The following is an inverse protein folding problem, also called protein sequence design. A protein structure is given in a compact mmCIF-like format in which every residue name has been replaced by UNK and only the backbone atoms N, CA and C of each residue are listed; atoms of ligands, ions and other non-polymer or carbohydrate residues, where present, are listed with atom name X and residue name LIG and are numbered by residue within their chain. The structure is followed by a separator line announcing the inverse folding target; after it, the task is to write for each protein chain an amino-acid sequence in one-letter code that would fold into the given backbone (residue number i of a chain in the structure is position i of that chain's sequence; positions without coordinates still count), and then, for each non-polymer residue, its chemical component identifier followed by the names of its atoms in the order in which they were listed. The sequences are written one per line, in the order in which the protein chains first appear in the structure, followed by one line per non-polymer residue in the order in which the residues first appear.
data_IF_271786965898
#
_entry.id   IF_271786965898
#
_cell.length_a   1.000
_cell.length_b   1.000
_cell.length_c   1.000
_cell.angle_alpha   90.00
_cell.angle_beta   90.00
_cell.angle_gamma   90.00
#
_symmetry.space_group_name_H-M   'P 1'
#
loop_
_entity.id
_entity.type
_entity.pdbx_description
1 polymer ?
#
# COMPACT_ATOMS: atom_id res chain seq x y z
N UNK A 1 -20.68 -12.61 4.35
CA UNK A 1 -20.04 -13.81 5.37
C UNK A 1 -19.80 -13.43 6.40
N UNK A 2 -20.44 -13.31 7.51
CA UNK A 2 -20.16 -12.49 8.69
C UNK A 2 -19.62 -13.90 9.43
N UNK A 3 -18.08 -13.39 9.67
CA UNK A 3 -17.66 -14.58 10.89
C UNK A 3 -18.27 -14.14 12.21
N UNK A 4 -18.98 -14.69 12.83
CA UNK A 4 -19.64 -14.57 13.96
C UNK A 4 -18.61 -14.31 15.22
N UNK A 5 -19.01 -12.96 16.07
CA UNK A 5 -18.35 -12.83 17.16
C UNK A 5 -18.09 -13.29 18.19
N UNK A 6 -19.14 -14.69 17.91
CA UNK A 6 -19.38 -15.74 19.43
C UNK A 6 -17.85 -16.30 19.27
N UNK A 7 -17.28 -16.64 17.99
CA UNK A 7 -16.02 -17.74 18.50
C UNK A 7 -14.97 -16.82 18.99
N UNK A 8 -14.29 -15.70 18.78
CA UNK A 8 -13.52 -15.23 19.44
C UNK A 8 -13.94 -14.92 21.51
N UNK A 9 -15.10 -15.19 21.80
CA UNK A 9 -15.39 -14.84 23.20
C UNK A 9 -14.66 -16.74 23.76
N UNK A 10 -15.20 -17.58 23.13
CA UNK A 10 -15.32 -19.23 23.33
C UNK A 10 -13.00 -19.47 23.48
N UNK A 11 -12.83 -18.63 22.77
CA UNK A 11 -11.22 -18.42 22.70
C UNK A 11 -10.51 -17.61 23.80
N UNK A 12 -10.76 -16.58 23.98
CA UNK A 12 -10.46 -16.21 25.90
C UNK A 12 -10.77 -16.51 26.75
N UNK A 13 -12.09 -17.09 26.69
CA UNK A 13 -12.85 -18.20 27.71
C UNK A 13 -11.69 -19.35 28.57
N UNK A 14 -11.25 -20.07 27.10
CA UNK A 14 -10.27 -21.19 27.26
C UNK A 14 -8.93 -20.56 27.70
N UNK A 15 -8.55 -19.95 27.23
CA UNK A 15 -6.79 -19.28 27.78
C UNK A 15 -7.02 -18.68 29.25
N UNK A 16 -8.19 -17.99 29.59
CA UNK A 16 -8.47 -17.75 30.44
C UNK A 16 -8.31 -18.92 31.71
N UNK A 17 -9.16 -19.62 31.47
CA UNK A 17 -9.35 -20.89 32.84
C UNK A 17 -8.38 -21.92 32.91
N UNK A 18 -7.12 -21.80 31.75
CA UNK A 18 -5.80 -22.16 31.89
C UNK A 18 -4.80 -21.75 32.52
N UNK A 19 -4.71 -20.03 32.49
CA UNK A 19 -4.17 -19.15 33.31
C UNK A 19 -4.41 -19.10 34.56
N UNK A 20 -5.76 -19.33 34.73
CA UNK A 20 -6.22 -19.00 36.14
C UNK A 20 -5.99 -20.71 37.04
N UNK A 21 -5.61 -21.86 36.43
CA UNK A 21 -5.66 -22.95 36.85
C UNK A 21 -4.43 -22.95 37.81
N UNK A 22 -3.18 -22.37 36.83
CA UNK A 22 -1.68 -22.21 37.02
C UNK A 22 -1.63 -21.23 38.22
N UNK A 23 -1.99 -20.16 38.63
CA UNK A 23 -2.57 -19.76 39.77
C UNK A 23 -2.72 -19.93 41.05
N UNK A 24 -4.18 -20.99 41.11
CA UNK A 24 -4.19 -21.62 42.39
C UNK A 24 -3.17 -22.78 42.76
N UNK A 25 -2.21 -23.36 42.28
CA UNK A 25 -1.12 -24.41 42.86
C UNK A 25 -0.29 -23.57 42.90
N UNK A 26 -0.09 -22.22 42.81
CA UNK A 26 1.04 -21.30 43.52
C UNK A 26 0.65 -20.53 45.00
N UNK A 27 -0.18 -20.06 44.99
CA UNK A 27 -0.50 -19.66 46.52
C UNK A 27 -1.64 -20.47 47.44
N UNK A 28 -1.77 -21.55 47.12
CA UNK A 28 -2.40 -22.29 48.36
C UNK A 28 -1.82 -23.70 48.92
N UNK A 29 -0.61 -23.24 48.92
CA UNK A 29 0.31 -24.85 49.91
C UNK A 29 0.58 -24.41 51.09
N UNK A 30 0.52 -23.53 52.38
CA UNK A 30 0.82 -23.42 53.66
C UNK A 30 1.02 -24.83 54.35
N UNK A 31 1.72 -25.66 54.40
CA UNK A 31 2.12 -27.06 54.76
C UNK A 31 3.60 -26.37 55.68
N UNK A 32 3.23 -25.96 56.52
CA UNK A 32 4.26 -25.57 58.44
C UNK A 32 5.72 -25.94 58.05
N UNK A 33 6.36 -24.80 58.38
CA UNK A 33 7.89 -25.36 58.25
C UNK A 33 8.44 -26.35 59.30
N UNK A 34 9.62 -26.98 58.95
CA UNK A 34 10.13 -27.83 59.55
C UNK A 34 11.74 -27.50 58.83
N UNK A 35 12.25 -26.81 59.95
CA UNK A 35 13.77 -26.40 60.05
C UNK A 35 14.82 -27.00 59.07
N UNK A 36 15.60 -26.11 58.67
CA UNK A 36 16.93 -26.34 57.93
C UNK A 36 17.50 -26.73 56.88
N UNK A 37 18.25 -26.20 56.15
CA UNK A 37 18.83 -26.37 55.22
C UNK A 37 18.97 -24.78 54.26
N UNK A 38 20.48 -24.30 54.25
CA UNK A 38 20.72 -23.29 53.24
C UNK A 38 20.46 -23.86 51.51
N UNK A 39 19.28 -23.30 51.07
CA UNK A 39 19.30 -23.09 49.28
C UNK A 39 20.75 -23.24 48.58
N UNK A 40 21.20 -23.97 48.61
CA UNK A 40 22.76 -24.42 48.35
C UNK A 40 22.98 -23.26 46.94
N UNK A 41 24.12 -22.29 47.07
CA UNK A 41 24.33 -21.89 46.54
C UNK A 41 24.58 -21.86 45.09
N UNK A 42 24.69 -23.21 44.99
CA UNK A 42 24.81 -23.87 43.56
C UNK A 42 23.77 -24.23 42.66
N UNK A 43 22.51 -24.21 43.38
CA UNK A 43 21.06 -24.55 42.66
C UNK A 43 20.82 -22.50 42.31
N UNK A 44 20.53 -21.50 42.98
CA UNK A 44 20.68 -20.74 42.30
C UNK A 44 21.43 -19.99 41.38
N UNK A 45 22.64 -20.70 41.02
CA UNK A 45 23.32 -20.01 40.23
C UNK A 45 23.23 -20.69 38.80
N UNK A 46 22.63 -22.31 38.69
CA UNK A 46 21.85 -22.38 37.62
C UNK A 46 20.30 -22.09 37.51
N UNK A 47 20.39 -22.15 38.32
CA UNK A 47 18.57 -21.29 37.85
C UNK A 47 19.06 -19.63 37.34
N UNK A 48 20.29 -18.83 37.85
CA UNK A 48 20.37 -17.85 36.82
C UNK A 48 21.03 -17.87 35.84
N UNK A 49 22.05 -18.63 35.45
CA UNK A 49 22.17 -19.41 34.36
C UNK A 49 21.37 -19.81 33.12
N UNK A 50 20.47 -20.23 33.48
CA UNK A 50 18.96 -20.56 32.85
C UNK A 50 18.54 -19.37 32.06
N UNK A 51 17.89 -18.34 33.78
CA UNK A 51 17.51 -17.18 33.29
C UNK A 51 18.30 -16.78 32.25
N UNK A 52 19.79 -16.75 32.30
CA UNK A 52 20.34 -15.69 31.33
C UNK A 52 19.94 -16.60 29.68
N UNK A 53 20.79 -18.20 29.84
CA UNK A 53 20.21 -18.29 28.68
C UNK A 53 18.69 -18.13 28.31
N UNK A 54 17.85 -18.22 28.59
CA UNK A 54 16.57 -18.01 28.08
C UNK A 54 16.15 -16.88 27.69
N UNK A 55 16.74 -15.74 28.36
CA UNK A 55 16.76 -14.30 27.69
C UNK A 55 17.42 -14.24 26.85
N UNK A 56 18.16 -14.62 26.89
CA UNK A 56 19.66 -14.67 25.13
C UNK A 56 18.68 -15.45 24.49
N UNK A 57 17.86 -16.34 24.56
CA UNK A 57 17.09 -17.24 23.35
C UNK A 57 15.72 -16.16 22.86
N UNK A 58 14.99 -15.80 24.12
CA UNK A 58 14.35 -14.91 23.64
C UNK A 58 14.79 -13.22 22.66
N UNK A 59 15.90 -12.61 23.03
CA UNK A 59 16.48 -11.73 22.51
C UNK A 59 16.76 -12.23 20.89
N UNK A 60 17.20 -13.41 20.58
CA UNK A 60 17.65 -14.08 19.34
C UNK A 60 16.34 -14.57 18.59
N UNK A 61 15.18 -14.84 19.21
CA UNK A 61 14.20 -14.67 18.66
C UNK A 61 13.33 -13.68 18.23
N UNK A 62 13.51 -12.47 18.94
CA UNK A 62 13.04 -11.60 18.56
C UNK A 62 14.14 -10.51 17.09
N UNK A 63 14.98 -10.74 17.08
CA UNK A 63 16.04 -10.76 16.20
C UNK A 63 15.49 -11.11 14.73
N UNK A 64 15.46 -12.72 15.07
CA UNK A 64 14.97 -13.34 14.14
C UNK A 64 13.51 -12.90 13.53
N UNK A 65 12.41 -12.55 14.83
CA UNK A 65 11.29 -11.79 14.14
C UNK A 65 11.38 -10.69 13.54
N UNK A 66 12.41 -9.54 13.72
CA UNK A 66 12.51 -8.52 13.00
C UNK A 66 12.70 -8.40 11.50
N UNK A 67 14.27 -9.32 11.42
CA UNK A 67 14.98 -10.02 9.99
C UNK A 67 14.08 -9.97 9.24
N UNK A 68 12.94 -11.47 9.69
CA UNK A 68 11.84 -11.65 8.57
C UNK A 68 11.33 -10.57 8.01
N UNK A 69 10.36 -9.96 9.07
CA UNK A 69 9.88 -8.67 8.77
C UNK A 69 10.35 -7.96 7.96
N UNK A 70 11.79 -7.28 7.66
CA UNK A 70 12.20 -6.55 7.34
C UNK A 70 12.49 -6.98 5.54
N UNK A 71 12.63 -8.73 6.05
CA UNK A 71 13.19 -9.31 4.69
C UNK A 71 11.31 -9.18 3.43
N UNK A 72 10.29 -9.38 4.55
CA UNK A 72 8.72 -9.53 4.19
C UNK A 72 8.49 -8.14 3.57
N UNK A 73 9.23 -7.19 3.79
CA UNK A 73 8.52 -5.85 3.34
C UNK A 73 10.00 -5.82 2.12
N UNK A 74 11.05 -6.15 2.16
CA UNK A 74 11.64 -6.24 0.21
C UNK A 74 11.17 -6.62 -0.25
N UNK A 75 10.65 -7.61 -0.18
CA UNK A 75 9.79 -9.10 -0.98
C UNK A 75 8.22 -8.20 -1.52
N UNK A 76 7.87 -7.38 -0.46
CA UNK A 76 6.44 -6.57 -1.22
C UNK A 76 6.80 -5.59 -2.01
N UNK A 77 8.01 -4.68 -1.60
CA UNK A 77 8.52 -3.74 -1.99
C UNK A 77 8.72 -3.90 -3.82
N UNK A 78 9.64 -5.20 -3.49
CA UNK A 78 10.01 -5.52 -5.47
C UNK A 78 9.07 -6.40 -5.84
N UNK A 79 8.01 -7.12 -4.97
CA UNK A 79 6.75 -7.49 -6.07
C UNK A 79 5.91 -6.44 -6.57
N UNK A 80 5.97 -5.29 -6.03
CA UNK A 80 5.05 -3.76 -6.15
C UNK A 80 5.38 -2.83 -7.34
N UNK A 81 6.74 -3.35 -7.34
CA UNK A 81 7.68 -2.65 -8.63
C UNK A 81 7.44 -3.83 -9.98
N UNK A 82 7.25 -5.29 -9.31
CA UNK A 82 7.08 -5.84 -10.87
C UNK A 82 6.23 -5.70 -12.15
N UNK A 83 6.97 -5.95 -13.03
CA UNK A 83 5.90 -5.39 -13.69
C UNK A 83 4.97 -5.97 -14.41
N UNK A 84 5.08 -7.88 -13.63
CA UNK A 84 4.01 -8.12 -13.84
C UNK A 84 2.85 -7.48 -12.59
N UNK A 85 3.24 -7.18 -11.93
CA UNK A 85 1.96 -6.08 -11.16
C UNK A 85 1.32 -5.35 -11.58
N UNK A 86 2.29 -4.34 -11.90
CA UNK A 86 1.71 -3.16 -12.84
C UNK A 86 0.85 -3.10 -13.82
N UNK A 87 1.41 -4.59 -15.02
CA UNK A 87 0.27 -4.61 -15.71
C UNK A 87 -0.89 -5.22 -15.30
N UNK A 88 -1.24 -5.91 -14.62
CA UNK A 88 -2.14 -6.58 -13.47
C UNK A 88 -3.00 -5.23 -12.73
N UNK A 89 -2.08 -4.54 -12.55
CA UNK A 89 -2.66 -3.06 -11.62
C UNK A 89 -3.40 -2.13 -12.86
N UNK A 90 -2.73 -1.96 -13.86
CA UNK A 90 -3.36 -1.04 -14.95
C UNK A 90 -4.81 -1.83 -15.77
N UNK A 91 -4.63 -2.59 -15.78
CA UNK A 91 -5.42 -3.83 -16.50
C UNK A 91 -6.90 -3.70 -15.50
N UNK A 92 -6.41 -4.27 -13.91
CA UNK A 92 -7.55 -4.01 -13.16
C UNK A 92 -8.06 -2.44 -12.68
N UNK A 93 -6.96 -1.53 -13.17
CA UNK A 93 -7.70 0.33 -12.51
C UNK A 93 -8.62 0.38 -14.10
N UNK A 94 -8.04 -0.07 -15.40
CA UNK A 94 -8.75 0.58 -16.90
C UNK A 94 -10.33 -0.56 -16.56
N UNK A 95 -10.43 -1.52 -15.93
CA UNK A 95 -12.03 -2.37 -16.03
C UNK A 95 -12.78 -1.30 -15.07
N UNK A 96 -12.53 -0.98 -13.85
CA UNK A 96 -12.89 -0.12 -12.74
C UNK A 96 -13.26 1.17 -13.59
N UNK A 97 -12.56 1.69 -14.25
CA UNK A 97 -13.06 3.18 -15.19
C UNK A 97 -13.72 2.88 -15.90
N UNK A 98 -13.91 1.48 -16.61
CA UNK A 98 -14.85 0.87 -17.65
C UNK A 98 -15.95 0.93 -16.83
N UNK A 99 -16.13 0.32 -15.68
CA UNK A 99 -17.58 0.05 -14.99
C UNK A 99 -17.67 1.10 -14.43
N UNK A 100 -17.18 2.30 -13.95
CA UNK A 100 -17.51 3.37 -13.03
C UNK A 100 -17.83 4.55 -14.12
N UNK A 101 -17.71 4.20 -15.40
CA UNK A 101 -17.53 5.39 -16.55
C UNK A 101 -18.89 4.68 -17.24
N UNK A 102 -19.97 3.78 -17.04
CA UNK A 102 -20.83 3.63 -16.93
C UNK A 102 -22.11 4.30 -15.86
N UNK A 103 -21.58 4.67 -15.09
CA UNK A 103 -22.71 5.16 -13.66
C UNK A 103 -23.23 6.52 -14.62
N UNK A 104 -24.33 7.10 -13.85
CA UNK A 104 -24.97 8.09 -14.18
C UNK A 104 -23.58 9.88 -13.72
N UNK A 105 -22.83 9.39 -12.63
CA UNK A 105 -21.83 10.62 -12.08
C UNK A 105 -21.03 10.29 -13.54
N UNK A 106 -20.04 9.24 -13.79
CA UNK A 106 -18.92 8.84 -14.45
C UNK A 106 -19.52 9.51 -15.68
N UNK A 107 -20.27 9.25 -16.19
CA UNK A 107 -20.98 9.94 -17.52
C UNK A 107 -21.02 11.32 -17.90
N UNK A 108 -21.75 12.15 -16.79
CA UNK A 108 -21.89 13.49 -16.20
C UNK A 108 -20.56 14.10 -15.69
N UNK A 109 -19.61 13.23 -15.55
CA UNK A 109 -18.25 13.89 -15.67
C UNK A 109 -17.59 13.59 -17.13
N UNK A 110 -17.49 12.66 -17.34
CA UNK A 110 -16.45 12.48 -18.93
C UNK A 110 -17.44 13.33 -20.12
N UNK A 111 -19.04 13.78 -19.70
CA UNK A 111 -19.53 15.03 -20.83
C UNK A 111 -18.82 16.41 -20.50
N UNK A 112 -18.71 16.31 -19.34
CA UNK A 112 -18.43 17.58 -18.50
C UNK A 112 -17.08 18.33 -18.87
N UNK A 113 -16.02 16.96 -18.72
CA UNK A 113 -14.64 17.30 -19.24
C UNK A 113 -14.36 17.33 -20.44
N UNK A 114 -14.80 16.29 -21.74
CA UNK A 114 -15.05 15.92 -22.86
C UNK A 114 -15.61 17.39 -23.85
N UNK A 115 -16.21 17.95 -22.89
CA UNK A 115 -16.77 19.41 -23.56
C UNK A 115 -15.91 20.84 -23.62
N UNK A 116 -14.98 20.22 -21.58
CA UNK A 116 -14.04 21.21 -21.60
C UNK A 116 -12.68 21.13 -22.57
N UNK A 117 -12.55 19.80 -22.82
CA UNK A 117 -11.45 19.35 -24.00
C UNK A 117 -11.16 19.68 -24.90
N UNK A 118 -12.55 19.52 -25.63
CA UNK A 118 -13.27 20.02 -27.03
C UNK A 118 -12.94 21.49 -27.40
N UNK A 119 -13.56 22.29 -25.85
CA UNK A 119 -13.69 23.62 -26.25
C UNK A 119 -11.84 23.97 -26.42
N UNK A 120 -11.44 23.67 -25.41
CA UNK A 120 -9.90 24.37 -25.65
C UNK A 120 -8.95 23.60 -27.00
N UNK A 121 -9.39 22.46 -27.29
CA UNK A 121 -8.75 21.66 -28.74
C UNK A 121 -9.27 22.50 -29.80
N UNK A 122 -10.76 22.80 -29.64
CA UNK A 122 -11.27 24.00 -30.69
C UNK A 122 -10.61 25.84 -30.78
N UNK A 123 -9.77 25.98 -29.52
CA UNK A 123 -9.75 27.22 -29.16
C UNK A 123 -8.39 27.23 -29.90
N UNK A 124 -7.26 25.87 -29.81
CA UNK A 124 -5.97 26.25 -30.00
C UNK A 124 -5.94 25.43 -31.20
N UNK A 125 -6.58 25.21 -31.88
CA UNK A 125 -6.45 24.67 -33.76
C UNK A 125 -7.05 26.27 -34.12
N UNK A 126 -8.02 27.32 -33.85
CA UNK A 126 -7.82 28.35 -33.66
C UNK A 126 -6.68 29.27 -34.10
N UNK A 127 -6.22 29.20 -32.99
CA UNK A 127 -4.40 30.31 -32.83
C UNK A 127 -3.97 29.54 -33.76
N UNK A 128 -3.58 28.22 -33.72
CA UNK A 128 -2.63 27.71 -34.82
C UNK A 128 -2.99 27.84 -36.55
N UNK A 129 -4.26 27.66 -37.10
CA UNK A 129 -4.66 28.27 -38.19
C UNK A 129 -4.33 29.93 -38.65
N UNK A 130 -4.85 30.75 -37.51
CA UNK A 130 -4.56 32.23 -37.77
C UNK A 130 -3.30 32.52 -37.96
N UNK A 131 -2.47 31.57 -36.77
CA UNK A 131 -1.14 32.37 -36.78
C UNK A 131 -0.59 31.62 -38.38
N UNK A 132 -0.60 30.73 -38.72
CA UNK A 132 -0.23 29.91 -40.07
C UNK A 132 -0.71 30.92 -41.03
N UNK A 133 -1.63 31.67 -40.96
CA UNK A 133 -2.46 32.70 -41.95
C UNK A 133 -1.36 33.69 -41.92
N UNK A 134 -1.45 34.06 -40.93
CA UNK A 134 -0.60 35.49 -40.65
C UNK A 134 0.73 35.48 -41.35
N UNK A 135 1.40 34.05 -41.26
CA UNK A 135 2.80 33.64 -41.92
C UNK A 135 2.69 33.12 -42.80
N UNK A 136 1.61 33.21 -43.77
CA UNK A 136 1.59 32.93 -45.41
C UNK A 136 1.60 31.04 -45.11
N UNK A 137 1.97 30.33 -44.39
CA UNK A 137 1.60 29.13 -44.43
C UNK A 137 0.31 28.26 -44.81
N UNK A 138 0.74 27.31 -45.34
CA UNK A 138 -0.36 26.38 -45.71
C UNK A 138 -1.51 25.88 -45.14
N UNK A 139 -2.19 25.58 -44.74
CA UNK A 139 -3.05 25.40 -44.16
C UNK A 139 -3.72 23.98 -44.30
N UNK A 140 -3.98 23.58 -43.05
CA UNK A 140 -4.40 22.06 -42.87
C UNK A 140 -5.40 21.36 -44.20
N UNK A 141 -5.34 20.30 -44.72
CA UNK A 141 -6.28 20.04 -45.27
C UNK A 141 -7.59 19.63 -44.72
N UNK A 142 -8.95 19.55 -44.66
CA UNK A 142 -9.75 18.43 -44.38
C UNK A 142 -9.53 17.25 -44.24
N UNK A 143 -9.92 16.66 -42.77
CA UNK A 143 -9.12 15.35 -42.76
C UNK A 143 -10.62 14.40 -42.54
N UNK A 144 -10.68 13.58 -43.78
CA UNK A 144 -12.34 12.65 -43.31
C UNK A 144 -11.59 11.86 -42.43
N UNK A 145 -10.97 11.07 -42.60
CA UNK A 145 -10.29 10.13 -41.93
C UNK A 145 -9.45 10.42 -40.14
N UNK A 146 -10.11 10.14 -39.00
CA UNK A 146 -9.44 10.09 -37.69
C UNK A 146 -8.04 9.78 -37.59
N UNK A 147 -7.62 8.18 -38.19
CA UNK A 147 -6.50 7.66 -38.07
C UNK A 147 -5.22 8.77 -39.02
N UNK A 148 -5.63 9.60 -39.66
CA UNK A 148 -4.83 10.69 -41.10
C UNK A 148 -4.53 11.95 -40.31
N UNK A 149 -5.47 12.12 -38.91
CA UNK A 149 -5.26 13.82 -38.67
C UNK A 149 -3.94 13.21 -37.65
N UNK A 150 -3.70 14.45 -38.45
CA UNK A 150 -1.79 14.69 -37.65
C UNK A 150 -2.31 15.81 -37.06
N UNK A 151 -2.14 15.47 -35.40
CA UNK A 151 -1.94 16.42 -34.44
C UNK A 151 -0.70 16.88 -34.03
N UNK A 152 0.31 17.05 -34.44
CA UNK A 152 1.52 16.99 -34.19
C UNK A 152 1.46 19.16 -34.32
N UNK A 153 0.43 19.30 -35.48
CA UNK A 153 0.68 20.57 -35.77
C UNK A 153 0.04 21.68 -34.83
N UNK A 154 -0.76 20.90 -33.54
CA UNK A 154 -1.21 21.58 -32.64
C UNK A 154 -0.86 21.61 -31.35
N UNK A 155 0.04 20.76 -31.16
CA UNK A 155 1.20 20.51 -29.94
C UNK A 155 2.42 20.49 -30.56
N UNK A 156 3.15 22.08 -30.39
CA UNK A 156 4.51 22.34 -30.42
C UNK A 156 4.71 21.40 -28.82
N UNK A 157 6.47 20.62 -29.03
CA UNK A 157 7.16 19.99 -28.06
C UNK A 157 7.73 21.02 -26.91
N UNK A 158 7.18 22.07 -27.39
CA UNK A 158 8.04 23.57 -26.61
C UNK A 158 7.06 24.14 -25.26
N UNK A 159 5.49 23.41 -25.35
CA UNK A 159 4.76 24.09 -24.79
C UNK A 159 4.60 23.19 -23.02
N UNK A 160 4.90 21.89 -23.48
CA UNK A 160 5.00 20.77 -21.81
C UNK A 160 6.09 21.51 -21.17
N UNK A 161 6.71 22.61 -21.36
CA UNK A 161 8.23 22.43 -20.25
C UNK A 161 7.82 24.02 -19.54
N UNK A 162 6.74 24.20 -19.29
CA UNK A 162 6.44 25.73 -18.41
C UNK A 162 6.06 24.77 -17.25
N UNK A 163 6.03 23.39 -16.87
CA UNK A 163 5.21 23.21 -15.97
C UNK A 163 6.31 22.48 -14.45
N UNK A 164 7.73 22.65 -14.99
CA UNK A 164 8.94 22.23 -14.30
C UNK A 164 9.29 23.48 -12.97
N UNK A 165 7.95 23.78 -11.88
CA UNK A 165 8.42 24.51 -10.91
C UNK A 165 9.79 24.44 -9.84
N UNK A 166 11.11 24.37 -10.59
CA UNK A 166 11.94 24.33 -9.89
C UNK A 166 12.66 24.76 -8.76
N UNK A 167 11.43 24.17 -7.15
CA UNK A 167 11.56 24.70 -6.04
C UNK A 167 12.77 23.58 -5.17
N UNK A 168 13.80 25.34 -5.33
CA UNK A 168 14.96 24.72 -4.50
C UNK A 168 15.42 23.91 -3.54
N UNK A 169 16.90 23.67 -3.32
CA UNK A 169 17.76 23.44 -2.32
C UNK A 169 19.12 22.81 -2.49
#
# INVERSE_FOLDING_TARGET
MEISSAASEDLASTLLLELGSIFIVVVGGHARPRAGGALRVGELADAEERARASERARTAAEEKVRRLDEEAEHVVEAFQTSHEFEEAALARMDDLLKIWARTPVGQRFLFKEGQANYSMGLQRAQEVLLERIRDGKELPKPCENPEEFDSSIYYSEDEDATGGGEDTA
#
